data_IF_756499971496
#
_entry.id   IF_756499971496
#
_cell.length_a   1.000
_cell.length_b   1.000
_cell.length_c   1.000
_cell.angle_alpha   90.00
_cell.angle_beta   90.00
_cell.angle_gamma   90.00
#
_symmetry.space_group_name_H-M   'P 1'
#
loop_
_entity.id
_entity.type
_entity.pdbx_description
1 polymer ?
#
# COMPACT_ATOMS: atom_id res chain seq x y z
N UNK A 1 1.08 -0.30 -8.59
CA UNK A 1 2.06 0.65 -8.73
C UNK A 1 2.14 1.94 -7.97
N UNK A 2 2.71 2.34 -6.68
CA UNK A 2 2.35 3.53 -6.05
C UNK A 2 3.55 4.42 -6.35
N UNK A 3 2.79 5.59 -7.48
CA UNK A 3 3.71 6.76 -7.78
C UNK A 3 3.91 7.75 -6.93
N UNK A 4 4.71 8.66 -7.23
CA UNK A 4 5.25 9.70 -6.40
C UNK A 4 3.84 10.71 -7.23
N UNK A 5 4.10 12.02 -6.41
CA UNK A 5 2.73 13.13 -7.22
C UNK A 5 3.40 13.69 -8.72
N UNK A 6 5.24 13.77 -8.57
CA UNK A 6 5.87 14.38 -9.87
C UNK A 6 5.87 13.51 -10.85
N UNK A 7 5.44 12.20 -10.84
CA UNK A 7 5.47 11.04 -11.72
C UNK A 7 4.03 10.95 -12.26
N UNK A 8 3.12 11.24 -11.73
CA UNK A 8 1.36 10.79 -11.97
C UNK A 8 0.81 11.32 -13.45
N UNK A 9 1.08 12.44 -13.46
CA UNK A 9 0.74 13.18 -15.50
C UNK A 9 1.67 12.21 -16.12
N UNK A 10 3.01 11.27 -15.55
CA UNK A 10 3.83 11.50 -17.05
C UNK A 10 3.37 9.72 -17.19
N UNK A 11 2.97 9.20 -15.93
CA UNK A 11 2.83 7.69 -16.20
C UNK A 11 1.26 7.09 -15.80
N UNK A 12 0.30 8.53 -15.43
CA UNK A 12 -1.34 7.81 -16.12
C UNK A 12 -1.70 8.84 -16.65
N UNK A 13 -2.14 8.38 -18.02
CA UNK A 13 -3.15 8.63 -18.64
C UNK A 13 -4.16 9.58 -17.95
N UNK A 14 -5.41 10.63 -18.51
CA UNK A 14 -6.24 11.09 -17.77
C UNK A 14 -7.75 9.97 -17.69
N UNK A 15 -7.79 9.70 -16.73
CA UNK A 15 -9.16 8.88 -16.37
C UNK A 15 -10.26 9.22 -15.57
N UNK A 16 -11.22 8.26 -15.60
CA UNK A 16 -12.77 8.74 -14.58
C UNK A 16 -11.89 8.31 -13.62
N UNK A 17 -11.59 7.10 -13.57
CA UNK A 17 -11.37 6.36 -12.16
C UNK A 17 -10.33 7.23 -11.17
N UNK A 18 -9.54 8.09 -11.50
CA UNK A 18 -8.61 9.01 -11.39
C UNK A 18 -8.63 10.75 -10.58
N UNK A 19 -10.36 10.47 -11.41
CA UNK A 19 -10.66 11.87 -10.81
C UNK A 19 -10.63 12.69 -9.51
N UNK A 20 -10.74 12.01 -8.32
CA UNK A 20 -10.54 12.38 -7.05
C UNK A 20 -9.05 12.00 -6.63
N UNK A 21 -8.16 11.61 -7.06
CA UNK A 21 -7.01 11.08 -6.95
C UNK A 21 -6.31 12.33 -6.42
N UNK A 22 -5.56 12.42 -5.59
CA UNK A 22 -5.07 13.92 -4.55
C UNK A 22 -5.60 14.93 -4.14
N UNK A 23 -6.80 14.52 -3.82
CA UNK A 23 -7.35 14.73 -2.69
C UNK A 23 -7.15 14.96 -1.40
N UNK A 24 -7.31 13.68 -1.00
CA UNK A 24 -5.81 13.76 0.11
C UNK A 24 -4.62 14.36 0.46
N UNK A 25 -4.30 14.82 1.52
CA UNK A 25 -3.10 15.51 1.93
C UNK A 25 -1.32 14.65 1.61
N UNK A 26 -0.92 15.06 0.65
CA UNK A 26 -0.07 14.40 -0.12
C UNK A 26 0.82 13.25 1.00
N UNK A 27 1.60 12.14 0.87
CA UNK A 27 2.33 11.57 1.69
C UNK A 27 3.37 11.98 2.16
N UNK A 28 3.87 11.98 3.06
CA UNK A 28 5.14 12.58 3.81
C UNK A 28 5.93 11.15 4.05
N UNK A 29 6.46 10.31 3.04
CA UNK A 29 7.02 8.94 3.17
C UNK A 29 8.10 8.94 2.40
N UNK A 30 9.38 8.26 1.97
CA UNK A 30 11.07 7.87 2.18
C UNK A 30 10.47 7.90 0.62
N UNK A 31 9.00 7.05 0.03
CA UNK A 31 8.51 6.90 -1.36
C UNK A 31 8.18 8.33 -1.76
N UNK A 32 7.20 9.06 -1.18
CA UNK A 32 6.88 10.37 -1.45
C UNK A 32 7.81 11.53 -1.04
N UNK A 33 9.50 11.27 -1.33
CA UNK A 33 9.91 12.78 -1.08
C UNK A 33 9.50 13.76 -1.26
N UNK A 34 9.76 15.01 -0.59
CA UNK A 34 9.47 16.26 -0.78
C UNK A 34 10.34 17.57 -1.63
N UNK A 35 11.66 16.91 -1.21
CA UNK A 35 12.73 17.57 -1.90
C UNK A 35 12.29 18.11 -3.29
N UNK A 36 12.37 19.03 -3.94
CA UNK A 36 11.90 19.53 -5.61
C UNK A 36 13.06 19.89 -5.85
N UNK A 37 14.81 20.31 -5.36
CA UNK A 37 16.06 20.83 -5.84
C UNK A 37 17.08 19.64 -5.72
N UNK A 38 17.77 19.89 -7.42
CA UNK A 38 18.86 19.24 -6.57
C UNK A 38 19.97 19.38 -5.75
N UNK A 39 19.79 20.38 -4.94
CA UNK A 39 20.50 20.72 -3.68
C UNK A 39 20.48 20.14 -2.86
N UNK A 40 19.09 19.99 -2.96
CA UNK A 40 18.53 18.59 -1.32
C UNK A 40 18.75 17.41 -1.19
N UNK A 41 18.84 16.77 -2.77
CA UNK A 41 19.59 15.56 -2.69
C UNK A 41 20.78 14.99 -1.43
N UNK A 42 20.57 13.70 -1.30
CA UNK A 42 21.63 12.94 -0.29
C UNK A 42 21.88 11.74 -0.56
N UNK A 43 23.11 11.77 -0.28
CA UNK A 43 23.74 10.13 -0.87
C UNK A 43 22.70 9.55 -0.05
N UNK A 44 22.51 7.92 -0.76
CA UNK A 44 21.40 6.83 0.12
C UNK A 44 20.31 7.62 -0.22
N UNK A 45 20.20 8.58 -0.94
CA UNK A 45 18.24 9.09 -1.13
C UNK A 45 18.18 7.81 -2.36
N UNK A 46 16.34 6.98 -2.14
CA UNK A 46 16.09 6.45 -3.43
C UNK A 46 14.53 7.43 -3.77
N UNK A 47 14.84 7.15 -5.34
CA UNK A 47 13.76 8.08 -6.01
C UNK A 47 12.97 7.30 -7.25
N UNK A 48 11.95 7.47 -7.26
CA UNK A 48 11.70 6.93 -8.39
C UNK A 48 11.69 7.78 -9.69
N UNK A 49 12.37 7.03 -10.93
CA UNK A 49 12.98 8.09 -11.56
C UNK A 49 11.99 7.89 -12.83
N UNK A 50 12.05 8.64 -14.05
CA UNK A 50 11.01 7.93 -15.56
C UNK A 50 12.28 8.85 -16.82
N UNK A 51 12.62 8.36 -17.82
CA UNK A 51 13.46 8.79 -18.99
C UNK A 51 12.97 9.56 -19.64
N UNK A 52 13.29 10.92 -19.75
CA UNK A 52 12.36 12.22 -20.15
C UNK A 52 12.90 12.53 -21.71
N UNK A 53 13.96 11.67 -21.93
CA UNK A 53 15.00 11.54 -23.00
C UNK A 53 16.18 10.81 -22.82
N UNK A 54 16.73 10.22 -24.04
CA UNK A 54 17.98 9.58 -24.53
C UNK A 54 19.12 10.01 -22.83
N UNK A 55 19.06 9.10 -21.97
CA UNK A 55 20.48 9.40 -20.79
C UNK A 55 20.12 10.83 -20.09
N UNK A 56 18.73 10.57 -19.73
CA UNK A 56 18.09 11.77 -18.67
C UNK A 56 16.99 11.86 -18.10
N UNK A 57 16.93 11.29 -16.97
CA UNK A 57 16.25 11.57 -16.04
C UNK A 57 15.43 12.45 -15.49
N UNK A 58 14.10 12.19 -15.55
CA UNK A 58 13.19 13.15 -14.23
C UNK A 58 13.03 12.14 -12.91
N UNK A 59 13.80 12.96 -12.16
CA UNK A 59 13.15 12.49 -10.41
C UNK A 59 11.92 13.32 -9.89
N UNK A 60 11.81 13.95 -10.64
CA UNK A 60 10.85 15.34 -9.58
C UNK A 60 11.59 16.40 -8.92
N UNK A 61 13.03 16.72 -9.69
CA UNK A 61 13.86 17.86 -9.58
C UNK A 61 13.42 18.84 -10.28
N UNK A 62 14.11 20.04 -10.23
CA UNK A 62 14.44 21.04 -11.01
C UNK A 62 15.17 20.92 -12.22
N UNK A 63 16.56 20.00 -12.28
CA UNK A 63 16.74 19.76 -13.14
C UNK A 63 16.87 17.84 -13.43
N UNK A 64 17.00 17.45 -14.82
CA UNK A 64 17.08 16.26 -14.95
C UNK A 64 18.16 15.62 -14.71
N UNK A 65 18.65 14.57 -14.44
CA UNK A 65 20.02 13.92 -13.94
C UNK A 65 20.26 13.25 -15.08
N UNK A 66 21.74 13.14 -15.61
CA UNK A 66 22.25 12.08 -16.29
C UNK A 66 22.39 10.61 -15.94
N UNK A 67 21.84 9.92 -16.82
CA UNK A 67 22.12 8.40 -16.59
C UNK A 67 22.45 7.32 -17.66
N UNK A 68 23.75 6.86 -18.09
CA UNK A 68 24.34 6.20 -19.29
C UNK A 68 23.80 5.34 -19.79
N UNK A 69 23.15 4.78 -18.63
CA UNK A 69 22.72 3.10 -18.43
C UNK A 69 21.38 2.95 -19.27
N UNK A 70 20.91 1.76 -19.84
CA UNK A 70 19.80 1.99 -20.65
C UNK A 70 18.65 1.84 -19.25
N UNK A 71 17.37 1.91 -19.35
CA UNK A 71 16.10 2.03 -18.29
C UNK A 71 14.81 2.15 -19.29
N UNK A 72 13.66 1.83 -18.87
CA UNK A 72 12.60 1.71 -19.35
C UNK A 72 12.32 3.18 -19.84
N UNK A 73 11.91 3.94 -20.83
CA UNK A 73 11.40 5.05 -21.34
C UNK A 73 9.55 5.02 -21.25
N UNK A 74 8.88 3.71 -20.79
CA UNK A 74 7.57 4.09 -20.22
C UNK A 74 7.19 3.51 -18.97
N UNK A 75 8.11 3.19 -18.20
CA UNK A 75 7.72 2.10 -16.54
C UNK A 75 9.02 2.92 -15.86
N UNK A 76 8.32 3.93 -14.66
CA UNK A 76 8.60 4.58 -13.48
C UNK A 76 10.37 3.52 -12.64
N UNK A 77 11.50 3.57 -13.10
CA UNK A 77 12.71 2.96 -12.41
C UNK A 77 13.46 3.42 -11.32
N UNK A 78 13.47 2.62 -10.03
CA UNK A 78 13.98 3.50 -8.88
C UNK A 78 15.41 3.26 -8.87
N UNK A 79 16.24 4.45 -8.77
CA UNK A 79 17.14 4.98 -8.11
C UNK A 79 17.65 5.02 -7.26
N UNK A 80 18.79 4.97 -6.91
CA UNK A 80 19.42 4.99 -5.53
C UNK A 80 20.61 6.39 -6.23
N UNK A 81 20.45 7.23 -5.34
CA UNK A 81 21.56 8.47 -5.31
C UNK A 81 23.38 7.96 -4.75
N UNK A 82 23.89 7.96 -5.27
CA UNK A 82 25.06 7.34 -5.08
C UNK A 82 26.07 8.51 -4.53
N UNK A 83 25.99 9.78 -5.47
CA UNK A 83 26.98 10.81 -5.11
C UNK A 83 26.18 11.99 -5.73
N UNK A 84 26.32 12.83 -4.74
CA UNK A 84 25.56 14.18 -4.81
C UNK A 84 26.85 15.77 -6.01
N UNK A 85 28.38 15.21 -5.46
CA UNK A 85 29.07 15.59 -5.77
C UNK A 85 30.36 15.55 -6.39
N UNK A 86 31.35 15.71 -7.33
CA UNK A 86 30.73 17.35 -8.12
C UNK A 86 29.39 17.21 -9.13
N UNK A 87 28.90 15.99 -9.66
CA UNK A 87 27.95 15.54 -10.41
C UNK A 87 26.93 14.26 -9.62
N UNK A 88 25.51 14.15 -9.35
CA UNK A 88 25.18 13.50 -9.56
C UNK A 88 25.17 11.70 -9.92
N UNK A 89 25.30 11.18 -9.14
CA UNK A 89 25.70 9.81 -9.42
C UNK A 89 24.43 8.81 -9.12
N UNK A 90 23.96 8.09 -10.14
CA UNK A 90 22.92 7.20 -9.93
C UNK A 90 23.64 5.63 -10.36
N UNK A 91 22.61 4.81 -9.30
CA UNK A 91 22.19 3.53 -9.43
C UNK A 91 20.82 2.99 -9.92
N UNK A 92 20.69 1.66 -10.30
CA UNK A 92 19.34 1.32 -10.54
C UNK A 92 19.48 0.80 -9.47
N UNK A 93 18.28 0.19 -8.60
CA UNK A 93 17.92 -0.41 -7.66
C UNK A 93 16.42 -1.18 -7.76
N UNK A 94 16.47 -2.59 -7.29
CA UNK A 94 14.99 -2.75 -7.01
C UNK A 94 14.47 -3.07 -5.87
N UNK A 95 13.49 -2.97 -6.13
CA UNK A 95 12.40 -2.68 -4.92
C UNK A 95 12.63 -3.80 -3.70
N UNK A 96 12.41 -4.60 -3.54
CA UNK A 96 13.36 -5.91 -3.11
C UNK A 96 14.55 -5.32 -2.36
N UNK A 97 15.44 -4.83 -2.81
CA UNK A 97 16.67 -4.30 -2.32
C UNK A 97 16.40 -2.92 -0.87
N UNK A 98 14.99 -2.67 -0.97
CA UNK A 98 14.96 -1.71 -0.16
C UNK A 98 14.06 -2.67 0.98
N UNK A 99 15.07 -2.42 2.36
CA UNK A 99 14.12 -2.55 3.69
C UNK A 99 13.18 -2.00 4.30
N UNK A 100 12.88 -0.76 3.44
CA UNK A 100 12.20 0.27 4.68
C UNK A 100 10.54 0.24 3.62
N UNK A 101 9.44 0.83 4.27
CA UNK A 101 8.03 0.79 3.23
C UNK A 101 8.56 1.65 2.26
N UNK A 102 7.91 1.23 1.58
CA UNK A 102 8.04 1.55 0.21
C UNK A 102 6.88 2.09 -0.80
N UNK A 103 5.69 2.15 0.14
CA UNK A 103 4.37 1.89 -0.98
C UNK A 103 3.73 0.96 -1.12
N UNK A 104 2.89 0.77 -1.79
CA UNK A 104 2.15 -0.87 -1.54
C UNK A 104 1.84 -1.40 -3.02
N UNK A 105 1.91 -2.65 -3.27
CA UNK A 105 1.58 -3.44 -4.16
C UNK A 105 0.11 -3.93 -4.63
N UNK A 106 -0.09 -3.70 -5.66
CA UNK A 106 -1.79 -4.33 -5.99
C UNK A 106 -1.60 -5.27 -7.21
N UNK A 107 -2.62 -6.32 -6.90
CA UNK A 107 -2.29 -7.75 -7.50
C UNK A 107 -3.86 -8.09 -8.09
N UNK A 108 -4.04 -8.83 -8.91
CA UNK A 108 -5.51 -8.73 -9.47
C UNK A 108 -5.61 -10.03 -9.34
N UNK A 109 -6.65 -11.01 -8.63
CA UNK A 109 -6.60 -12.22 -8.15
C UNK A 109 -7.97 -12.54 -8.54
N UNK A 110 -8.21 -13.92 -9.13
CA UNK A 110 -9.43 -14.67 -9.89
C UNK A 110 -10.05 -15.59 -8.88
N UNK A 111 -9.78 -15.59 -7.66
CA UNK A 111 -10.25 -16.29 -6.88
C UNK A 111 -9.82 -16.13 -5.53
N UNK A 112 -11.05 -15.65 -4.51
CA UNK A 112 -10.83 -15.19 -3.27
C UNK A 112 -10.45 -16.43 -2.21
N UNK A 113 -10.86 -17.81 -2.40
CA UNK A 113 -10.79 -19.15 -1.63
C UNK A 113 -9.12 -19.17 -2.10
N UNK A 114 -8.96 -19.69 -3.34
CA UNK A 114 -7.23 -19.53 -3.56
C UNK A 114 -6.46 -18.47 -2.90
N UNK A 115 -6.67 -17.20 -2.91
CA UNK A 115 -5.58 -16.32 -1.80
C UNK A 115 -5.57 -16.52 -0.70
N UNK A 116 -6.88 -16.72 -0.10
CA UNK A 116 -6.89 -17.06 1.28
C UNK A 116 -6.11 -18.52 1.88
N UNK A 117 -5.97 -19.78 0.49
CA UNK A 117 -5.17 -20.65 0.85
C UNK A 117 -4.14 -19.92 1.09
N UNK A 118 -3.83 -19.48 0.11
CA UNK A 118 -2.31 -19.07 -0.46
C UNK A 118 -1.49 -17.97 0.85
N UNK A 119 -2.12 -17.71 1.65
CA UNK A 119 -1.83 -16.49 3.16
C UNK A 119 -2.42 -17.48 4.55
N UNK A 120 -2.14 -19.00 4.18
CA UNK A 120 -2.26 -19.68 5.16
C UNK A 120 -1.23 -19.42 7.18
N UNK A 121 -0.32 -19.00 6.57
CA UNK A 121 0.21 -18.32 7.88
C UNK A 121 0.22 -17.28 8.35
N UNK A 122 -0.71 -16.83 7.77
CA UNK A 122 -1.38 -15.34 8.53
C UNK A 122 -2.61 -15.44 9.24
N UNK A 123 -3.07 -14.68 9.89
CA UNK A 123 -4.53 -14.07 9.93
C UNK A 123 -5.76 -13.39 9.36
N UNK A 124 -6.13 -14.20 8.88
CA UNK A 124 -7.01 -13.40 7.71
C UNK A 124 -8.45 -13.47 8.55
N UNK A 125 -9.02 -12.05 8.14
CA UNK A 125 -9.91 -11.66 8.83
C UNK A 125 -10.88 -10.90 7.99
N UNK A 126 -12.23 -11.17 7.77
CA UNK A 126 -13.36 -11.04 7.37
C UNK A 126 -14.18 -9.83 8.11
N UNK A 127 -14.34 -8.73 6.88
CA UNK A 127 -15.39 -7.58 7.27
C UNK A 127 -16.40 -7.47 6.90
N UNK A 128 -17.69 -7.91 8.06
CA UNK A 128 -19.25 -7.56 7.66
C UNK A 128 -20.01 -7.12 9.10
N UNK A 129 -21.19 -6.66 8.43
CA UNK A 129 -22.09 -5.38 9.36
C UNK A 129 -23.25 -6.68 9.82
N UNK A 130 -22.75 -7.91 9.38
CA UNK A 130 -23.82 -8.98 10.01
C UNK A 130 -22.93 -9.96 10.98
N UNK A 131 -21.21 -9.32 11.32
CA UNK A 131 -20.39 -10.47 11.54
C UNK A 131 -20.01 -10.38 13.71
N UNK A 132 -20.33 -10.97 14.11
CA UNK A 132 -19.77 -10.55 15.79
C UNK A 132 -19.11 -9.20 15.96
N UNK A 133 -19.36 -7.90 17.09
CA UNK A 133 -18.51 -7.10 17.26
C UNK A 133 -17.41 -6.97 17.43
N UNK A 134 -16.22 -6.33 17.33
CA UNK A 134 -14.78 -6.23 17.62
C UNK A 134 -14.46 -6.51 19.10
N UNK A 135 -15.15 -5.90 19.70
CA UNK A 135 -15.28 -6.04 21.24
C UNK A 135 -15.24 -7.35 21.93
N UNK A 136 -16.22 -8.01 21.15
CA UNK A 136 -16.51 -9.35 22.28
C UNK A 136 -15.47 -10.25 21.63
N UNK A 137 -14.79 -10.28 20.48
CA UNK A 137 -13.56 -10.95 20.01
C UNK A 137 -12.49 -10.45 20.06
N UNK A 138 -12.14 -9.63 20.67
CA UNK A 138 -10.75 -8.45 20.98
C UNK A 138 -9.68 -9.40 21.70
N UNK A 139 -9.91 -10.00 22.27
CA UNK A 139 -8.88 -11.08 23.14
C UNK A 139 -8.28 -12.18 21.96
N UNK A 140 -9.60 -12.96 22.15
CA UNK A 140 -9.13 -14.51 21.06
C UNK A 140 -8.21 -13.78 19.89
N UNK A 141 -8.67 -12.55 18.79
CA UNK A 141 -7.58 -11.76 17.96
C UNK A 141 -6.60 -11.36 18.36
N UNK A 142 -6.54 -10.52 19.53
CA UNK A 142 -5.02 -9.99 20.14
C UNK A 142 -4.16 -11.20 20.40
N UNK A 143 -4.56 -12.50 21.21
CA UNK A 143 -3.95 -13.90 20.96
C UNK A 143 -3.43 -14.45 19.95
N UNK A 144 -4.29 -14.10 18.62
CA UNK A 144 -4.33 -14.62 17.68
C UNK A 144 -2.89 -13.89 16.66
N UNK A 145 -3.20 -12.78 16.33
CA UNK A 145 -2.26 -12.13 15.83
C UNK A 145 -0.79 -11.70 16.64
N UNK A 146 -0.89 -11.70 17.81
CA UNK A 146 0.56 -12.35 18.54
C UNK A 146 1.20 -13.22 17.62
N UNK A 147 0.72 -14.39 17.31
CA UNK A 147 1.41 -15.71 16.93
C UNK A 147 1.64 -15.67 15.30
N UNK A 148 1.02 -14.62 14.69
CA UNK A 148 1.12 -14.25 12.92
C UNK A 148 2.21 -13.40 12.60
N UNK A 149 2.77 -13.17 11.77
CA UNK A 149 3.86 -12.71 10.91
C UNK A 149 2.58 -11.24 9.99
N UNK A 150 1.58 -11.57 9.84
CA UNK A 150 0.87 -10.60 9.02
C UNK A 150 -0.69 -10.73 9.37
N UNK A 151 -1.44 -9.58 9.30
CA UNK A 151 -2.47 -10.23 9.16
C UNK A 151 -3.16 -9.57 7.63
N UNK A 152 -4.72 -10.36 7.61
CA UNK A 152 -5.14 -10.44 5.94
C UNK A 152 -6.31 -9.95 6.00
N UNK A 153 -6.73 -8.48 5.70
CA UNK A 153 -8.05 -7.88 5.98
C UNK A 153 -8.86 -8.30 4.94
N UNK A 154 -9.54 -8.69 4.72
CA UNK A 154 -11.12 -8.76 3.70
C UNK A 154 -12.07 -7.81 3.34
N UNK A 155 -12.45 -7.75 2.72
CA UNK A 155 -13.53 -6.48 2.73
C UNK A 155 -14.44 -6.35 1.53
N UNK A 156 -15.95 -6.56 1.67
CA UNK A 156 -16.84 -6.65 0.69
C UNK A 156 -16.65 -5.48 -0.44
N UNK A 157 -17.62 -5.57 -1.62
CA UNK A 157 -17.98 -4.91 -2.51
C UNK A 157 -18.51 -3.68 -2.26
N UNK A 158 -19.05 -2.56 -2.81
CA UNK A 158 -19.87 -1.73 -3.11
C UNK A 158 -21.14 -1.94 -2.83
N UNK A 159 -21.55 -2.92 -3.39
CA UNK A 159 -22.94 -3.04 -3.02
C UNK A 159 -23.58 -5.31 -2.73
N UNK A 160 -22.21 -5.52 -2.33
CA UNK A 160 -22.50 -6.95 -2.19
C UNK A 160 -21.11 -6.92 -1.57
N UNK A 161 -21.83 -8.25 0.19
CA UNK A 161 -20.57 -8.70 1.25
C UNK A 161 -20.06 -9.18 0.57
N UNK A 162 -18.49 -9.74 0.98
CA UNK A 162 -17.51 -10.81 0.79
C UNK A 162 -18.13 -12.32 -0.02
N UNK A 163 -19.50 -12.41 0.70
CA UNK A 163 -20.24 -14.03 0.88
C UNK A 163 -20.95 -13.92 -0.68
N UNK A 164 -21.42 -12.65 -0.66
CA UNK A 164 -22.03 -12.36 -1.66
C UNK A 164 -21.20 -12.21 -3.00
N UNK A 165 -20.29 -11.57 -2.78
CA UNK A 165 -19.58 -11.48 -4.14
C UNK A 165 -18.59 -12.74 -5.06
N UNK A 166 -18.45 -13.76 -3.67
CA UNK A 166 -18.08 -15.03 -3.95
C UNK A 166 -19.32 -16.25 -3.83
N UNK A 167 -19.97 -15.79 -4.14
CA UNK A 167 -21.29 -16.99 -4.05
C UNK A 167 -20.41 -18.64 -4.58
N UNK A 168 -19.95 -18.92 -5.59
CA UNK A 168 -19.54 -20.00 -6.22
C UNK A 168 -18.85 -20.76 -4.97
N UNK A 169 -18.05 -19.65 -4.16
CA UNK A 169 -16.48 -20.09 -3.38
C UNK A 169 -17.20 -19.58 -2.16
N UNK A 170 -18.64 -19.76 -1.61
CA UNK A 170 -18.89 -18.97 -0.18
C UNK A 170 -18.56 -19.92 1.29
N UNK A 171 -18.96 -21.17 0.89
CA UNK A 171 -18.34 -22.21 1.68
C UNK A 171 -17.07 -22.46 2.29
N UNK A 172 -16.42 -22.36 0.98
CA UNK A 172 -14.66 -21.98 1.17
C UNK A 172 -14.29 -21.04 1.99
N UNK A 173 -14.86 -19.54 1.36
CA UNK A 173 -14.20 -18.61 1.67
C UNK A 173 -14.44 -18.18 3.42
N UNK A 174 -15.92 -18.71 3.76
CA UNK A 174 -16.37 -19.07 5.08
C UNK A 174 -15.34 -19.78 5.81
N UNK A 175 -14.90 -20.97 5.59
CA UNK A 175 -13.86 -22.11 6.01
C UNK A 175 -12.10 -21.49 5.99
N UNK A 176 -12.12 -20.52 5.25
CA UNK A 176 -10.77 -20.15 5.11
C UNK A 176 -10.22 -18.37 5.49
N UNK A 177 -11.68 -18.16 6.58
CA UNK A 177 -11.89 -17.01 7.56
C UNK A 177 -11.97 -17.35 8.62
N UNK A 178 -10.37 -16.74 9.51
CA UNK A 178 -10.33 -16.98 10.92
C UNK A 178 -11.26 -16.37 11.64
N UNK A 179 -11.66 -15.33 11.17
CA UNK A 179 -12.32 -14.14 12.11
C UNK A 179 -13.27 -12.95 11.19
N UNK A 180 -14.24 -13.69 11.43
CA UNK A 180 -15.30 -12.38 11.03
C UNK A 180 -15.46 -11.30 11.95
N UNK A 181 -15.50 -10.13 11.45
CA UNK A 181 -15.61 -8.74 12.32
C UNK A 181 -16.48 -8.00 12.19
N UNK A 182 -17.46 -7.47 12.63
CA UNK A 182 -18.18 -5.88 12.66
C UNK A 182 -17.09 -4.73 13.42
N UNK A 183 -16.56 -3.98 12.55
CA UNK A 183 -15.63 -2.74 13.20
C UNK A 183 -16.78 -1.46 13.50
N UNK A 184 -17.68 -1.61 12.97
CA UNK A 184 -18.42 -0.22 12.58
C UNK A 184 -20.09 -0.82 13.73
N UNK A 185 -19.94 -0.51 14.54
CA UNK A 185 -21.85 -1.08 15.14
C UNK A 185 -22.55 -0.07 15.12
N UNK A 186 -23.57 -0.16 14.84
CA UNK A 186 -24.91 0.65 14.71
C UNK A 186 -24.92 1.42 13.23
N UNK A 187 -24.11 1.06 12.32
CA UNK A 187 -24.24 2.17 11.14
C UNK A 187 -25.22 2.67 10.81
N UNK A 188 -25.47 3.64 10.60
CA UNK A 188 -26.56 4.88 10.44
C UNK A 188 -27.03 4.88 8.89
N UNK A 189 -26.04 4.27 8.42
CA UNK A 189 -25.97 3.85 6.92
C UNK A 189 -26.31 2.69 5.97
N UNK A 190 -26.61 2.73 4.73
CA UNK A 190 -27.63 1.13 4.14
C UNK A 190 -26.08 0.59 4.18
N UNK A 191 -25.42 1.44 3.44
CA UNK A 191 -23.78 1.00 3.38
C UNK A 191 -22.76 1.84 3.50
N UNK A 192 -21.59 1.45 4.36
CA UNK A 192 -20.38 2.42 4.51
C UNK A 192 -19.29 2.75 3.54
N UNK A 193 -18.36 3.11 2.81
CA UNK A 193 -17.47 3.21 1.58
C UNK A 193 -16.34 2.79 2.12
N UNK A 194 -15.87 1.87 1.16
CA UNK A 194 -14.92 1.54 1.46
C UNK A 194 -13.60 2.09 2.44
N UNK A 195 -13.09 3.07 1.54
CA UNK A 195 -12.54 3.76 2.21
C UNK A 195 -12.84 4.24 3.74
N UNK A 196 -13.97 4.50 4.31
CA UNK A 196 -14.53 4.61 5.44
C UNK A 196 -14.32 3.15 5.95
N UNK A 197 -14.49 2.50 5.51
CA UNK A 197 -14.50 1.00 6.11
C UNK A 197 -13.08 0.46 6.62
N UNK A 198 -12.14 1.05 5.61
CA UNK A 198 -10.55 0.64 5.88
C UNK A 198 -10.56 1.48 6.69
N UNK A 199 -9.85 2.75 7.01
CA UNK A 199 -10.26 3.64 7.85
C UNK A 199 -10.13 3.45 9.32
N UNK A 200 -11.44 2.31 9.99
CA UNK A 200 -12.28 2.36 10.89
C UNK A 200 -11.28 1.39 11.35
N UNK A 201 -11.65 0.48 10.56
CA UNK A 201 -11.08 -1.50 10.74
C UNK A 201 -9.95 -1.08 10.60
N UNK A 202 -9.01 -0.89 10.37
CA UNK A 202 -7.03 -0.35 10.02
C UNK A 202 -6.91 0.05 11.19
N UNK A 203 -7.42 1.57 12.25
CA UNK A 203 -7.79 1.72 13.24
C UNK A 203 -7.60 0.56 14.25
N UNK A 204 -8.79 -0.02 14.36
CA UNK A 204 -9.30 -0.74 15.50
C UNK A 204 -8.25 -1.88 15.54
N UNK A 205 -7.40 -2.40 14.33
CA UNK A 205 -6.15 -3.59 13.59
C UNK A 205 -5.25 -3.15 14.54
N UNK A 206 -4.78 -1.70 14.45
CA UNK A 206 -3.85 -0.89 14.86
C UNK A 206 -3.30 -1.26 16.35
N UNK A 207 -4.77 -0.58 16.93
CA UNK A 207 -4.60 -0.65 18.41
C UNK A 207 -4.14 -2.13 18.99
N UNK A 208 -5.09 -3.33 18.42
CA UNK A 208 -4.61 -4.82 18.71
C UNK A 208 -2.82 -4.48 18.46
N UNK A 209 -2.08 -4.26 17.49
CA UNK A 209 -1.08 -4.99 17.09
C UNK A 209 0.08 -3.73 17.44
N UNK A 210 -0.43 -2.52 17.57
CA UNK A 210 0.46 -1.19 17.73
C UNK A 210 1.50 -1.33 19.20
N UNK A 211 1.63 -2.35 19.78
CA UNK A 211 2.40 -2.79 21.08
C UNK A 211 3.03 -4.01 20.46
N UNK A 212 3.39 -4.80 19.34
CA UNK A 212 4.21 -5.67 18.99
C UNK A 212 4.53 -4.87 17.49
N UNK A 213 4.61 -4.54 17.00
CA UNK A 213 5.78 -3.96 15.94
C UNK A 213 6.14 -2.94 16.73
N UNK A 214 7.51 -3.54 16.74
CA UNK A 214 8.64 -2.51 16.72
C UNK A 214 8.65 -1.30 15.40
N UNK A 215 8.81 -0.34 15.91
CA UNK A 215 8.36 0.68 15.21
C UNK A 215 9.96 0.41 13.85
N UNK A 216 9.24 0.39 12.80
CA UNK A 216 10.13 1.12 11.77
C UNK A 216 10.67 2.48 12.20
N UNK A 217 11.37 2.92 12.18
CA UNK A 217 11.96 4.25 12.97
C UNK A 217 11.46 5.10 12.09
N UNK A 218 9.95 6.04 12.94
CA UNK A 218 10.20 7.37 12.65
C UNK A 218 10.55 8.07 13.46
N UNK A 219 12.14 8.21 13.15
CA UNK A 219 12.30 9.46 13.99
C UNK A 219 11.72 10.88 13.80
N UNK A 220 11.62 12.06 14.83
CA UNK A 220 10.97 13.18 14.49
C UNK A 220 12.10 13.96 13.92
#
# INVERSE_FOLDING_TARGET
>A
MDVPQYLRRKVFSKSQALKFAGLLPPLRTKSHPLEATTNDLREGSIRWGLQERPGKIDLGLDKLVSYSKAVSERDPTLFKVVKTTPHIVLETIEREDISEYWGYEVERVSSLTELLKAFDDTTRIGFSRNAPLFHQLENDLKSTVAGTQAVLAVFGGPSHGILEFSESERESVKANIDFWINSIPDQGTETVRLEEALFVSLGVLNSLVGKMIAKPGFHE
#
